data_IF_871190568743
#
_entry.id   IF_871190568743
#
_cell.length_a   1.000
_cell.length_b   1.000
_cell.length_c   1.000
_cell.angle_alpha   90.00
_cell.angle_beta   90.00
_cell.angle_gamma   90.00
#
_symmetry.space_group_name_H-M   'P 1'
#
loop_
_entity.id
_entity.type
_entity.pdbx_description
1 polymer ?
#
# COMPACT_ATOMS: atom_id res chain seq x y z
N UNK A 1 19.43 3.33 -24.01
CA UNK A 1 18.87 3.38 -22.68
C UNK A 1 17.64 4.59 -22.39
N UNK A 2 18.04 5.29 -23.12
CA UNK A 2 16.91 6.44 -23.07
C UNK A 2 15.75 6.15 -23.43
N UNK A 3 15.89 5.06 -24.11
CA UNK A 3 14.50 4.39 -24.76
C UNK A 3 13.40 4.01 -23.55
N UNK A 4 13.95 3.49 -22.74
CA UNK A 4 13.04 3.07 -21.46
C UNK A 4 12.67 4.08 -20.87
N UNK A 5 13.82 5.44 -21.12
CA UNK A 5 13.03 6.46 -20.52
C UNK A 5 11.99 7.38 -21.38
N UNK A 6 11.69 7.03 -22.52
CA UNK A 6 10.32 7.44 -23.17
C UNK A 6 9.22 6.38 -22.59
N UNK A 7 9.58 5.12 -22.45
CA UNK A 7 8.56 4.74 -22.36
C UNK A 7 7.95 4.77 -20.85
N UNK A 8 9.38 5.32 -19.89
CA UNK A 8 8.89 5.73 -18.76
C UNK A 8 7.62 6.97 -18.18
N UNK A 9 7.47 7.18 -19.93
CA UNK A 9 6.19 8.40 -19.59
C UNK A 9 4.77 7.08 -19.51
N UNK A 10 4.71 6.60 -19.72
CA UNK A 10 4.01 5.27 -19.26
C UNK A 10 3.74 4.88 -18.13
N UNK A 11 5.07 4.47 -17.74
CA UNK A 11 4.60 3.53 -16.12
C UNK A 11 3.88 4.45 -14.86
N UNK A 12 3.87 5.84 -15.56
CA UNK A 12 3.12 6.55 -14.92
C UNK A 12 1.72 5.74 -14.46
N UNK A 13 0.83 5.76 -15.29
CA UNK A 13 -0.23 5.36 -15.67
C UNK A 13 -0.60 3.81 -15.32
N UNK A 14 0.69 3.16 -15.00
CA UNK A 14 0.52 1.99 -14.08
C UNK A 14 0.53 1.76 -12.83
N UNK A 15 1.34 2.48 -12.15
CA UNK A 15 1.44 2.43 -10.83
C UNK A 15 -0.21 1.99 -9.89
N UNK A 16 0.11 1.27 -9.35
CA UNK A 16 -1.25 0.66 -8.41
C UNK A 16 -0.92 0.40 -7.27
N UNK A 17 -1.92 -0.09 -6.17
CA UNK A 17 -2.30 -0.11 -5.03
C UNK A 17 -2.84 -0.98 -4.69
N UNK A 18 -2.91 -2.15 -4.17
CA UNK A 18 -4.35 -2.99 -3.43
C UNK A 18 -5.01 -2.52 -2.44
N UNK A 19 -6.26 -2.69 -3.04
CA UNK A 19 -6.62 -2.45 -1.39
C UNK A 19 -7.62 -3.37 -1.18
N UNK A 20 -7.94 -3.54 0.21
CA UNK A 20 -8.63 -5.04 0.77
C UNK A 20 -9.59 -4.18 1.45
N UNK A 21 -10.62 -4.50 0.67
CA UNK A 21 -12.38 -4.00 1.52
C UNK A 21 -13.21 -4.89 1.78
N UNK A 22 -14.27 -4.84 2.47
CA UNK A 22 -15.16 -5.35 2.87
C UNK A 22 -16.16 -5.29 1.79
N UNK A 23 -17.21 -6.87 1.20
CA UNK A 23 -18.00 -6.29 0.63
C UNK A 23 -19.51 -6.84 1.44
N UNK A 24 -20.43 -6.24 1.30
CA UNK A 24 -22.06 -5.89 1.71
C UNK A 24 -21.92 -7.60 2.72
N UNK A 25 -21.79 -8.28 2.27
CA UNK A 25 -21.86 -9.77 2.90
C UNK A 25 -20.56 -9.70 3.80
N UNK A 26 -20.01 -8.81 4.17
CA UNK A 26 -18.82 -9.00 5.35
C UNK A 26 -17.67 -9.96 4.34
N UNK A 27 -17.69 -10.12 3.36
CA UNK A 27 -16.82 -11.11 2.53
C UNK A 27 -15.20 -9.53 2.22
N UNK A 28 -14.07 -10.64 2.38
CA UNK A 28 -13.15 -9.26 2.33
C UNK A 28 -12.35 -9.93 1.10
N UNK A 29 -12.03 -8.74 0.43
CA UNK A 29 -11.35 -8.82 -1.32
C UNK A 29 -10.37 -8.26 -1.43
N UNK A 30 -9.55 -8.38 -2.46
CA UNK A 30 -8.68 -7.10 -3.03
C UNK A 30 -8.67 -6.89 -4.30
N UNK A 31 -9.00 -5.66 -4.82
CA UNK A 31 -8.79 -4.52 -5.60
C UNK A 31 -7.76 -3.71 -5.92
N UNK A 32 -7.02 -4.09 -7.08
CA UNK A 32 -5.85 -3.21 -7.56
C UNK A 32 -6.44 -1.59 -7.63
N UNK A 33 -6.30 -0.51 -6.73
CA UNK A 33 -6.09 1.21 -7.12
C UNK A 33 -5.39 1.55 -8.44
N UNK A 34 -5.41 1.88 -9.64
CA UNK A 34 -4.56 2.46 -10.05
C UNK A 34 -4.53 4.05 -9.33
N UNK A 35 -3.03 4.40 -9.58
CA UNK A 35 -2.74 5.72 -9.44
C UNK A 35 -2.37 6.75 -10.55
N UNK A 36 -2.94 7.67 -10.55
CA UNK A 36 -3.16 8.77 -11.72
C UNK A 36 -1.94 9.61 -11.55
N UNK A 37 -1.22 10.09 -11.98
CA UNK A 37 -0.21 11.16 -12.11
C UNK A 37 0.24 12.17 -13.13
N UNK A 38 -0.05 13.10 -12.36
CA UNK A 38 0.29 14.20 -13.99
C UNK A 38 1.76 15.24 -13.27
N UNK A 39 2.42 15.30 -14.33
CA UNK A 39 3.20 16.37 -14.34
C UNK A 39 3.24 17.79 -13.39
N UNK A 40 4.51 18.17 -12.92
CA UNK A 40 4.16 19.22 -12.29
C UNK A 40 5.41 19.97 -12.05
N UNK A 41 6.05 21.45 -11.96
CA UNK A 41 7.25 21.82 -11.60
C UNK A 41 7.60 21.91 -10.08
N UNK A 42 8.19 21.17 -9.76
CA UNK A 42 8.15 20.59 -8.29
C UNK A 42 8.67 21.62 -7.62
N UNK A 43 9.87 22.41 -8.24
CA UNK A 43 10.65 23.60 -7.58
C UNK A 43 10.59 24.51 -8.23
N UNK A 44 9.69 25.32 -8.62
CA UNK A 44 9.46 26.31 -9.12
C UNK A 44 10.65 27.43 -9.48
N UNK A 45 10.92 28.07 -8.18
CA UNK A 45 12.16 28.82 -8.04
C UNK A 45 13.45 28.32 -8.85
N UNK A 46 13.67 27.06 -8.81
CA UNK A 46 14.90 26.34 -8.96
C UNK A 46 15.08 26.60 -10.49
N UNK A 47 15.97 27.60 -11.13
CA UNK A 47 16.71 27.32 -12.32
C UNK A 47 16.45 26.14 -13.18
N UNK A 48 15.84 26.39 -14.45
CA UNK A 48 15.63 24.79 -15.08
C UNK A 48 15.07 23.66 -14.01
N UNK A 49 14.01 23.86 -13.47
CA UNK A 49 13.86 23.41 -12.87
C UNK A 49 12.96 21.87 -13.18
N UNK A 50 12.99 20.82 -12.45
CA UNK A 50 12.60 19.35 -13.22
C UNK A 50 11.06 18.90 -12.68
N UNK A 51 10.78 18.30 -13.68
CA UNK A 51 9.20 17.81 -13.70
C UNK A 51 9.40 16.74 -12.55
N UNK A 52 7.87 16.63 -11.98
CA UNK A 52 7.90 15.66 -11.18
C UNK A 52 6.24 15.21 -11.09
N UNK A 53 6.37 13.78 -11.47
CA UNK A 53 4.52 13.18 -11.82
C UNK A 53 3.95 13.39 -10.52
N UNK A 54 3.42 13.49 -10.00
CA UNK A 54 2.49 13.28 -8.88
C UNK A 54 1.03 13.17 -8.58
N UNK A 55 0.70 12.25 -7.89
CA UNK A 55 -0.97 12.27 -7.89
C UNK A 55 -1.55 13.08 -7.07
N UNK A 56 -2.63 13.04 -6.78
CA UNK A 56 -3.81 13.71 -6.03
C UNK A 56 -3.32 13.68 -5.09
N UNK A 57 -2.76 14.57 -3.59
CA UNK A 57 -2.98 14.03 -1.97
C UNK A 57 -3.82 13.35 -1.77
N UNK A 58 -4.13 12.70 -0.41
CA UNK A 58 -4.44 12.20 0.38
C UNK A 58 -5.01 13.11 2.10
N UNK A 59 -5.52 13.29 2.57
CA UNK A 59 -5.67 14.08 3.71
C UNK A 59 -5.28 12.50 5.11
N UNK A 60 -4.33 12.82 6.06
CA UNK A 60 -3.70 11.67 6.40
C UNK A 60 -4.35 12.23 8.24
N UNK A 61 -4.58 11.66 8.90
CA UNK A 61 -4.83 11.64 10.52
C UNK A 61 -3.44 11.25 11.48
N UNK A 62 -2.87 10.60 10.90
CA UNK A 62 -1.72 9.79 12.02
C UNK A 62 -0.60 8.98 11.28
N UNK A 63 0.44 8.84 11.31
CA UNK A 63 1.56 8.04 10.45
C UNK A 63 2.58 7.58 11.89
N UNK A 64 2.17 6.31 12.05
CA UNK A 64 2.57 5.38 12.88
C UNK A 64 4.14 4.61 12.61
N UNK A 65 4.98 4.36 13.24
CA UNK A 65 5.72 3.17 12.73
C UNK A 65 5.72 1.67 13.81
N UNK A 66 5.55 0.74 13.38
CA UNK A 66 5.52 -0.61 13.93
C UNK A 66 6.32 -1.47 13.33
N UNK A 67 6.49 -2.45 14.39
CA UNK A 67 7.90 -3.80 14.02
C UNK A 67 6.49 -5.04 14.39
N UNK A 68 6.22 -5.54 13.74
CA UNK A 68 5.90 -7.05 13.97
C UNK A 68 7.06 -7.91 13.87
N UNK A 69 6.90 -8.75 15.38
CA UNK A 69 7.95 -9.94 15.66
C UNK A 69 8.06 -10.62 14.27
N UNK A 70 9.24 -11.48 14.52
CA UNK A 70 9.36 -12.87 13.61
C UNK A 70 8.40 -13.66 14.45
N UNK A 71 7.46 -13.99 13.14
CA UNK A 71 6.61 -15.21 13.56
C UNK A 71 5.26 -14.47 14.16
N UNK A 72 5.03 -13.44 13.35
CA UNK A 72 3.44 -12.41 13.85
C UNK A 72 2.27 -13.10 12.94
N UNK A 73 1.44 -13.62 14.00
CA UNK A 73 0.22 -14.25 12.74
C UNK A 73 -1.47 -13.80 13.64
N UNK A 74 -1.69 -12.95 13.26
CA UNK A 74 -2.37 -12.47 13.62
C UNK A 74 -4.14 -13.11 12.77
N UNK A 75 -5.00 -13.80 13.32
CA UNK A 75 -6.12 -14.38 12.71
C UNK A 75 -6.76 -13.81 12.36
N UNK A 76 -8.00 -13.96 11.87
CA UNK A 76 -9.20 -12.88 11.26
C UNK A 76 -9.31 -11.84 12.12
N UNK A 77 -9.40 -10.75 11.50
CA UNK A 77 -9.92 -9.63 12.42
C UNK A 77 -10.16 -7.97 11.32
N UNK A 78 -10.89 -7.57 11.38
CA UNK A 78 -11.28 -6.35 10.46
C UNK A 78 -10.32 -5.90 10.77
N UNK A 79 -9.65 -4.66 9.89
CA UNK A 79 -8.71 -3.35 10.14
C UNK A 79 -9.09 -2.31 11.28
N UNK A 80 -8.41 -2.06 11.71
CA UNK A 80 -9.09 -1.32 13.02
C UNK A 80 -9.05 0.33 12.63
N UNK A 81 -8.32 0.59 11.18
CA UNK A 81 -8.94 1.88 10.57
C UNK A 81 -8.72 1.67 9.35
N UNK A 82 -9.15 2.71 8.23
CA UNK A 82 -8.69 3.25 6.63
C UNK A 82 -7.33 3.40 6.97
N UNK A 83 -6.49 2.26 6.33
CA UNK A 83 -5.26 2.86 6.44
C UNK A 83 -4.30 2.32 5.66
N UNK A 84 -3.17 2.73 4.76
CA UNK A 84 -2.10 2.74 4.14
C UNK A 84 -1.39 1.63 5.38
N UNK A 85 -0.43 0.89 4.16
CA UNK A 85 0.71 0.12 5.23
C UNK A 85 1.39 0.08 4.56
N UNK A 86 2.80 0.61 4.96
CA UNK A 86 4.19 0.54 3.65
C UNK A 86 5.15 -0.77 4.36
N UNK A 87 5.39 -1.13 4.04
CA UNK A 87 6.94 -2.29 4.13
C UNK A 87 7.88 -1.75 4.20
N UNK A 88 8.75 -1.39 5.25
CA UNK A 88 10.29 -1.08 5.15
C UNK A 88 10.82 -1.55 4.91
N UNK A 89 11.03 -3.38 5.90
CA UNK A 89 11.61 -4.22 5.70
C UNK A 89 10.98 -5.39 6.40
N UNK A 90 11.64 -6.91 5.66
CA UNK A 90 10.50 -8.10 6.30
C UNK A 90 9.89 -8.34 4.95
N UNK A 91 8.53 -8.87 5.90
CA UNK A 91 7.71 -9.28 4.80
C UNK A 91 6.07 -9.68 5.34
N UNK A 92 5.39 -9.41 4.76
CA UNK A 92 3.66 -9.30 5.47
C UNK A 92 2.78 -10.56 4.01
N UNK A 93 2.35 -11.46 4.89
CA UNK A 93 0.83 -11.78 3.96
C UNK A 93 -0.17 -12.00 4.38
N UNK A 94 -1.15 -11.12 3.31
CA UNK A 94 -2.56 -10.88 3.90
C UNK A 94 -3.68 -12.12 3.09
N UNK A 95 -4.04 -12.46 3.95
CA UNK A 95 -4.92 -13.42 3.12
C UNK A 95 -6.62 -12.90 3.48
N UNK A 96 -7.46 -13.08 2.27
CA UNK A 96 -8.67 -12.37 2.61
C UNK A 96 -9.96 -13.71 2.86
N UNK A 97 -10.81 -13.13 3.12
CA UNK A 97 -12.16 -14.58 2.71
C UNK A 97 -12.56 -14.81 1.68
N UNK A 98 -12.51 -14.35 0.68
CA UNK A 98 -12.72 -15.21 -0.79
C UNK A 98 -11.39 -16.03 -1.18
N UNK A 99 -10.58 -15.98 -0.19
CA UNK A 99 -9.46 -17.13 -0.68
C UNK A 99 -7.79 -16.45 -1.40
N UNK A 100 -8.22 -15.14 -1.81
CA UNK A 100 -6.78 -14.67 -2.16
C UNK A 100 -5.84 -14.53 -1.36
N UNK A 101 -4.55 -14.28 -1.35
CA UNK A 101 -3.72 -14.28 -0.40
C UNK A 101 -2.61 -13.59 -1.15
N UNK A 102 -2.36 -12.58 -0.97
CA UNK A 102 -0.80 -11.46 -1.21
C UNK A 102 0.12 -11.21 -0.27
N UNK A 103 1.34 -11.22 -1.07
CA UNK A 103 2.71 -10.97 0.15
C UNK A 103 3.17 -9.73 -0.55
N UNK A 104 3.59 -9.25 0.32
CA UNK A 104 4.64 -8.14 0.23
C UNK A 104 5.79 -7.70 1.10
N UNK A 105 6.77 -7.27 0.28
CA UNK A 105 7.80 -7.05 0.85
C UNK A 105 8.61 -5.92 0.98
N UNK A 106 10.01 -5.28 1.14
CA UNK A 106 9.94 -4.33 1.32
C UNK A 106 9.83 -3.17 0.35
N UNK A 107 9.00 -2.17 0.28
CA UNK A 107 8.79 -1.15 -1.08
C UNK A 107 7.03 -1.48 -1.19
N UNK A 108 6.75 -2.35 -1.33
CA UNK A 108 5.10 -2.99 -0.96
C UNK A 108 4.34 -1.71 0.03
N UNK A 109 3.17 -1.53 -0.45
CA UNK A 109 2.36 -0.69 -0.12
C UNK A 109 0.54 -1.72 -0.61
N UNK A 110 -0.04 -1.13 0.49
CA UNK A 110 -1.46 -1.36 0.54
C UNK A 110 -2.40 -1.02 1.32
N UNK A 111 -3.75 -0.90 1.10
CA UNK A 111 -4.90 0.35 1.59
C UNK A 111 -5.72 -0.92 2.46
N UNK A 112 -5.84 -0.58 3.73
CA UNK A 112 -7.06 -1.58 4.00
C UNK A 112 -8.30 -0.76 4.53
N UNK A 113 -9.22 -1.11 4.43
CA UNK A 113 -10.43 -0.44 4.24
C UNK A 113 -11.64 -1.35 5.07
N UNK A 114 -11.31 -2.64 5.27
CA UNK A 114 -11.84 -3.66 5.75
C UNK A 114 -12.63 -3.77 7.25
N UNK A 115 -12.88 -2.27 7.67
CA UNK A 115 -13.08 -1.98 9.46
C UNK A 115 -14.05 -2.68 9.72
N UNK A 116 -14.92 -3.32 8.93
CA UNK A 116 -16.47 -4.10 9.16
C UNK A 116 -16.07 -5.46 8.63
N UNK A 117 -17.15 -6.12 9.13
CA UNK A 117 -17.22 -7.65 8.41
C UNK A 117 -16.44 -8.82 8.92
N UNK A 118 -16.04 -9.34 8.15
CA UNK A 118 -14.91 -10.85 8.72
C UNK A 118 -13.54 -10.53 9.02
N UNK A 119 -13.14 -9.65 8.22
CA UNK A 119 -11.82 -8.76 8.14
C UNK A 119 -10.84 -9.96 7.42
N UNK A 120 -9.63 -9.76 7.84
CA UNK A 120 -8.32 -10.64 7.22
C UNK A 120 -7.40 -11.27 7.77
N UNK A 121 -6.38 -11.82 7.85
CA UNK A 121 -5.39 -12.41 8.23
C UNK A 121 -4.49 -11.84 8.20
N UNK A 122 -3.50 -11.32 8.88
CA UNK A 122 -1.71 -11.04 8.56
C UNK A 122 -0.94 -11.81 8.90
N UNK A 123 0.37 -12.34 8.57
CA UNK A 123 1.32 -12.95 8.88
C UNK A 123 2.31 -12.39 8.55
N UNK A 124 3.41 -12.27 9.15
CA UNK A 124 4.76 -11.82 9.16
C UNK A 124 5.69 -13.00 8.63
N UNK A 125 6.21 -13.21 7.08
CA UNK A 125 6.78 -14.36 6.48
C UNK A 125 8.46 -13.74 6.29
N UNK A 126 9.25 -15.16 6.41
CA UNK A 126 9.86 -15.04 6.96
C UNK A 126 10.61 -15.33 8.34
N UNK A 127 12.14 -15.28 8.51
CA UNK A 127 12.56 -15.50 9.99
C UNK A 127 12.90 -14.30 10.66
N UNK A 128 12.66 -12.81 9.98
CA UNK A 128 12.82 -11.93 10.69
C UNK A 128 12.09 -10.62 11.13
N UNK A 129 11.97 -9.74 12.22
CA UNK A 129 10.87 -8.85 12.09
C UNK A 129 10.33 -8.54 10.82
N UNK A 130 9.20 -7.54 10.75
CA UNK A 130 8.99 -6.48 10.13
C UNK A 130 8.36 -5.12 10.50
N UNK A 131 9.36 -4.29 9.60
CA UNK A 131 8.84 -2.88 9.85
C UNK A 131 7.85 -2.56 9.23
N UNK A 132 7.04 -2.03 9.50
CA UNK A 132 5.79 -1.11 8.39
C UNK A 132 5.79 0.71 9.18
N UNK A 133 4.95 1.15 8.03
CA UNK A 133 4.55 2.99 8.73
C UNK A 133 3.43 2.71 8.00
N UNK A 134 2.19 2.97 8.89
CA UNK A 134 0.96 2.82 8.69
C UNK A 134 0.79 4.69 8.71
N UNK A 135 -0.12 4.50 7.25
CA UNK A 135 -0.83 6.27 7.18
C UNK A 135 -2.30 5.70 7.34
N UNK A 136 -2.48 6.37 8.89
CA UNK A 136 -4.34 6.40 8.50
C UNK A 136 -5.08 7.93 8.18
N UNK A 137 -6.20 7.32 7.23
CA UNK A 137 -6.94 8.52 6.81
C UNK A 137 -8.44 8.59 7.29
#
# INVERSE_FOLDING_TARGET
MIDQCLDVAEPVMRTSYPRLYASVDGDTHFQDVPVSMAPVVYLPDMPGAPLVDVATSQSVTALTFSRLEAGFDADWHPAPRRQFVLVLSGGIELTVTDGEMRSFGPGGVYFVEDTTGKGHRTRAVGTGECLVVTVAC
#
